data_IF_586482562608
#
_entry.id   IF_586482562608
#
_cell.length_a   1.000
_cell.length_b   1.000
_cell.length_c   1.000
_cell.angle_alpha   90.00
_cell.angle_beta   90.00
_cell.angle_gamma   90.00
#
_symmetry.space_group_name_H-M   'P 1'
#
loop_
_entity.id
_entity.type
_entity.pdbx_description
1 polymer ?
#
# COMPACT_ATOMS: atom_id res chain seq x y z
N UNK A 1 51.13 -15.30 -27.32
CA UNK A 1 50.72 -14.60 -26.69
C UNK A 1 49.09 -14.74 -25.68
N UNK A 2 48.80 -15.23 -24.65
CA UNK A 2 48.35 -15.57 -24.61
C UNK A 2 47.18 -14.64 -23.36
N UNK A 3 46.17 -14.06 -23.38
CA UNK A 3 45.36 -13.31 -22.74
C UNK A 3 44.81 -14.18 -21.26
N UNK A 4 44.79 -13.51 -20.20
CA UNK A 4 43.93 -13.99 -19.14
C UNK A 4 42.67 -13.66 -18.83
N UNK A 5 41.50 -15.01 -18.96
CA UNK A 5 40.52 -14.42 -18.88
C UNK A 5 40.61 -14.13 -17.50
N UNK A 6 39.70 -13.10 -17.31
CA UNK A 6 39.63 -12.63 -16.00
C UNK A 6 38.01 -13.20 -15.57
N UNK A 7 37.97 -14.17 -14.39
CA UNK A 7 36.77 -14.72 -13.63
C UNK A 7 36.58 -13.61 -12.65
N UNK A 8 34.63 -13.14 -13.26
CA UNK A 8 34.53 -12.46 -12.69
C UNK A 8 33.51 -12.94 -11.44
N UNK A 9 33.84 -12.93 -9.85
CA UNK A 9 33.05 -13.40 -8.95
C UNK A 9 32.27 -12.34 -8.70
N UNK A 10 30.84 -13.03 -9.03
CA UNK A 10 29.53 -12.80 -8.99
C UNK A 10 29.26 -13.07 -7.59
N UNK A 11 29.88 -13.44 -6.50
CA UNK A 11 29.70 -13.47 -4.65
C UNK A 11 29.02 -12.23 -3.92
N UNK A 12 27.93 -11.61 -4.44
CA UNK A 12 27.07 -10.79 -3.48
C UNK A 12 26.56 -11.79 -2.95
N UNK A 13 26.74 -11.36 -1.87
CA UNK A 13 26.07 -12.21 -0.81
C UNK A 13 24.01 -12.17 -1.11
N UNK A 14 23.38 -13.27 -1.25
CA UNK A 14 22.37 -13.18 -1.13
C UNK A 14 21.52 -13.17 0.15
N UNK A 15 21.14 -11.50 0.09
CA UNK A 15 20.60 -11.97 1.80
C UNK A 15 19.45 -12.45 1.83
N UNK A 16 19.23 -13.06 2.66
CA UNK A 16 18.29 -13.96 2.70
C UNK A 16 17.24 -12.88 3.08
N UNK A 17 15.45 -12.49 2.39
CA UNK A 17 14.76 -11.31 2.37
C UNK A 17 14.53 -11.69 4.51
N UNK A 18 14.44 -10.46 4.69
CA UNK A 18 14.04 -10.39 6.28
C UNK A 18 12.01 -10.68 6.91
N UNK A 19 12.52 -12.26 7.59
CA UNK A 19 11.12 -12.83 7.53
C UNK A 19 10.52 -12.06 8.47
N UNK A 20 8.76 -11.86 8.36
CA UNK A 20 8.02 -10.96 8.92
C UNK A 20 8.25 -11.09 10.42
N UNK A 21 8.53 -12.43 11.48
CA UNK A 21 8.91 -12.48 12.24
C UNK A 21 9.73 -11.77 13.24
N UNK A 22 11.15 -12.00 11.72
CA UNK A 22 12.20 -10.68 12.63
C UNK A 22 11.93 -9.06 12.40
N UNK A 23 11.13 -8.52 11.16
CA UNK A 23 10.88 -7.57 11.74
C UNK A 23 9.71 -6.76 11.81
N UNK A 24 8.92 -7.45 12.36
CA UNK A 24 7.36 -7.11 13.61
C UNK A 24 8.31 -6.58 14.99
N UNK A 25 9.31 -6.99 15.11
CA UNK A 25 9.35 -6.79 16.46
C UNK A 25 10.50 -5.62 16.38
N UNK A 26 11.28 -5.46 15.14
CA UNK A 26 11.95 -3.76 15.04
C UNK A 26 10.83 -2.66 15.19
N UNK A 27 9.84 -3.10 14.02
CA UNK A 27 8.75 -2.32 13.61
C UNK A 27 8.42 -1.50 14.87
N UNK A 28 8.17 -2.59 16.35
CA UNK A 28 7.14 -2.43 17.21
C UNK A 28 8.30 -1.20 18.41
N UNK A 29 9.63 -1.26 18.26
CA UNK A 29 10.56 -0.81 18.71
C UNK A 29 10.53 0.77 18.17
N UNK A 30 10.65 0.61 16.72
CA UNK A 30 10.42 1.96 16.45
C UNK A 30 8.94 2.91 16.13
N UNK A 31 8.35 2.04 16.84
CA UNK A 31 6.87 2.43 16.51
C UNK A 31 6.12 2.38 17.73
N UNK A 32 6.86 2.18 19.29
CA UNK A 32 6.08 1.50 20.26
C UNK A 32 4.38 2.45 20.82
N UNK A 33 4.01 3.09 20.12
CA UNK A 33 2.61 3.43 19.95
C UNK A 33 1.65 2.44 19.13
N UNK A 34 2.47 1.92 18.43
CA UNK A 34 1.59 1.02 17.08
C UNK A 34 1.26 -0.43 17.95
N UNK A 35 0.52 -0.77 17.72
CA UNK A 35 0.18 -2.30 17.81
C UNK A 35 0.55 -2.82 16.26
N UNK A 36 1.27 -4.29 16.61
CA UNK A 36 1.32 -5.18 15.18
C UNK A 36 0.94 -6.14 15.67
N UNK A 37 0.01 -6.99 15.14
CA UNK A 37 -0.72 -8.13 15.02
C UNK A 37 -0.91 -9.05 13.91
N UNK A 38 -0.61 -10.54 13.90
CA UNK A 38 -0.30 -11.12 12.87
C UNK A 38 -1.99 -11.31 12.63
N UNK A 39 -2.33 -11.42 11.83
CA UNK A 39 -3.86 -11.87 11.04
C UNK A 39 -4.11 -12.81 9.58
N UNK A 40 -5.30 -12.07 9.03
CA UNK A 40 -5.80 -12.89 7.94
C UNK A 40 -5.49 -11.99 6.51
N UNK A 41 -4.86 -10.79 6.60
CA UNK A 41 -4.47 -9.94 5.92
C UNK A 41 -4.36 -8.69 6.28
N UNK A 42 -3.31 -8.11 5.27
CA UNK A 42 -2.90 -6.81 5.77
C UNK A 42 -3.94 -6.02 6.06
N UNK A 43 -3.93 -4.72 7.17
CA UNK A 43 -5.18 -3.93 7.03
C UNK A 43 -4.27 -2.77 8.16
N UNK A 44 -4.86 -1.67 7.95
CA UNK A 44 -4.76 -0.68 9.44
C UNK A 44 -6.12 -0.97 9.88
N UNK A 45 -6.08 -0.49 11.65
CA UNK A 45 -7.16 -0.93 11.92
C UNK A 45 -7.44 0.47 13.00
N UNK A 46 -8.19 1.40 12.79
CA UNK A 46 -7.45 2.87 13.55
C UNK A 46 -7.66 2.39 15.10
N UNK A 47 -7.70 3.37 16.10
CA UNK A 47 -6.56 4.02 15.79
C UNK A 47 -4.97 3.60 15.77
N UNK A 48 -4.54 2.70 16.27
CA UNK A 48 -2.84 2.09 16.23
C UNK A 48 -2.74 0.94 15.98
N UNK A 49 -3.97 -0.03 15.42
CA UNK A 49 -3.32 -1.67 15.47
C UNK A 49 -3.06 -1.87 13.39
N UNK A 50 -1.72 -2.30 13.28
CA UNK A 50 -1.87 -3.06 11.68
C UNK A 50 -1.94 -4.42 11.97
N UNK A 51 -2.79 -4.82 11.44
CA UNK A 51 -2.78 -6.50 11.28
C UNK A 51 -1.94 -6.68 9.91
N UNK A 52 -1.27 -8.02 10.21
CA UNK A 52 0.15 -8.60 9.38
C UNK A 52 -0.63 -9.83 8.86
N UNK A 53 -0.69 -9.94 7.38
CA UNK A 53 -0.97 -10.69 6.51
C UNK A 53 -0.19 -12.17 6.39
N UNK A 54 -0.27 -13.13 5.81
CA UNK A 54 0.52 -13.90 5.33
C UNK A 54 2.11 -13.44 4.59
N UNK A 55 2.73 -14.00 4.55
CA UNK A 55 4.03 -13.69 3.90
C UNK A 55 4.01 -14.16 2.01
N UNK A 56 3.48 -13.45 1.56
CA UNK A 56 2.94 -13.50 -0.01
C UNK A 56 4.07 -13.04 -0.79
N UNK A 57 5.91 -12.97 -0.30
CA UNK A 57 6.93 -12.91 -1.33
C UNK A 57 7.22 -11.58 -0.80
N UNK A 58 8.21 -11.18 -1.92
CA UNK A 58 9.75 -9.96 -2.20
C UNK A 58 8.70 -8.72 -1.80
N UNK A 59 7.18 -8.92 -2.07
CA UNK A 59 6.34 -7.11 -1.78
C UNK A 59 5.95 -6.67 -0.29
N UNK A 60 5.68 -8.07 0.60
CA UNK A 60 5.09 -8.43 1.53
C UNK A 60 5.65 -6.95 2.95
N UNK A 61 7.04 -6.58 2.65
CA UNK A 61 7.37 -5.37 3.44
C UNK A 61 7.11 -4.54 2.43
N UNK A 62 6.04 -4.39 1.74
CA UNK A 62 5.78 -3.04 1.20
C UNK A 62 4.56 -2.62 1.44
N UNK A 63 3.55 -3.85 1.58
CA UNK A 63 2.43 -3.95 2.02
C UNK A 63 2.20 -3.69 3.34
N UNK A 64 3.17 -4.13 4.40
CA UNK A 64 3.42 -3.58 5.76
C UNK A 64 3.40 -1.92 5.99
N UNK A 65 4.49 -1.62 5.35
CA UNK A 65 4.52 -0.43 4.87
C UNK A 65 3.60 0.53 4.52
N UNK A 66 3.08 0.15 3.88
CA UNK A 66 1.84 1.03 3.15
C UNK A 66 0.29 0.85 4.64
N UNK A 67 0.31 -0.03 5.03
CA UNK A 67 -0.65 -0.27 6.49
C UNK A 67 0.05 0.76 7.45
N UNK A 68 1.36 0.77 7.56
CA UNK A 68 2.26 1.66 8.75
C UNK A 68 1.59 3.32 7.55
N UNK A 69 1.51 3.50 7.10
CA UNK A 69 1.58 4.65 5.97
C UNK A 69 0.52 5.26 6.56
N UNK A 70 -0.75 4.69 6.50
CA UNK A 70 -2.03 4.85 7.12
C UNK A 70 -2.15 4.95 8.37
N UNK A 71 -1.56 4.82 9.77
CA UNK A 71 -1.39 4.81 10.73
C UNK A 71 -0.31 6.43 10.96
N UNK A 72 0.26 6.43 10.54
CA UNK A 72 1.46 7.72 10.37
C UNK A 72 0.86 8.98 10.02
N UNK A 73 -0.28 8.68 8.35
CA UNK A 73 -0.51 10.13 8.06
C UNK A 73 -1.86 10.81 8.84
N UNK A 74 -2.12 9.60 9.74
CA UNK A 74 -3.38 9.99 10.32
C UNK A 74 -5.19 10.27 9.76
N UNK A 75 -4.70 10.14 8.52
CA UNK A 75 -6.02 10.42 7.36
C UNK A 75 -6.67 9.02 7.32
N UNK A 76 -7.67 8.14 7.78
CA UNK A 76 -8.57 7.08 7.72
C UNK A 76 -9.97 7.25 7.39
N UNK A 77 -10.56 8.43 7.96
CA UNK A 77 -11.86 8.72 7.58
C UNK A 77 -12.38 9.60 6.25
N UNK A 78 -12.72 8.94 5.50
CA UNK A 78 -13.77 9.41 4.04
C UNK A 78 -15.30 9.60 4.34
N UNK A 79 -15.86 10.52 3.65
CA UNK A 79 -17.17 10.48 3.28
C UNK A 79 -17.33 10.19 1.70
N UNK A 80 -16.41 9.89 0.62
CA UNK A 80 -16.68 9.72 -0.58
C UNK A 80 -15.59 8.73 -0.78
N UNK A 81 -16.50 7.91 -2.35
CA UNK A 81 -14.81 6.61 -2.63
C UNK A 81 -14.06 7.55 -3.17
N UNK A 82 -14.09 8.83 -3.35
CA UNK A 82 -13.08 9.88 -4.34
C UNK A 82 -11.62 9.91 -3.43
N UNK A 83 -12.70 10.46 -1.73
CA UNK A 83 -11.50 10.67 -0.12
C UNK A 83 -10.93 9.65 -0.18
N UNK A 84 -11.81 8.38 -0.89
CA UNK A 84 -10.69 7.08 -0.17
C UNK A 84 -9.69 6.48 -1.40
N UNK A 85 -9.56 7.00 -2.17
CA UNK A 85 -8.61 6.94 -3.08
C UNK A 85 -7.12 8.01 -2.74
N UNK A 86 -7.58 8.90 -2.36
CA UNK A 86 -6.88 10.31 -2.05
C UNK A 86 -5.78 9.38 -0.22
N UNK A 87 -6.36 9.11 0.49
CA UNK A 87 -5.95 8.12 1.46
C UNK A 87 -5.23 7.19 1.61
N UNK A 88 -5.57 6.57 0.08
CA UNK A 88 -4.58 5.63 -0.34
C UNK A 88 -3.49 5.99 -0.75
N UNK A 89 -3.41 6.89 -1.76
CA UNK A 89 -2.67 7.44 -1.84
C UNK A 89 -1.36 8.03 -1.12
N UNK A 90 -1.93 8.65 -0.13
CA UNK A 90 -1.48 9.39 0.72
C UNK A 90 -0.53 8.03 1.83
N UNK A 91 -1.33 7.01 2.24
CA UNK A 91 -0.91 5.76 3.02
C UNK A 91 0.58 5.22 2.07
N UNK A 92 0.05 5.09 0.94
CA UNK A 92 1.47 4.38 0.09
C UNK A 92 2.55 5.27 -0.16
N UNK A 93 2.66 7.00 0.05
CA UNK A 93 3.57 7.70 -0.19
C UNK A 93 4.03 7.92 1.38
N UNK A 94 3.35 8.10 1.91
CA UNK A 94 3.97 8.10 3.49
C UNK A 94 4.69 6.62 3.86
N UNK A 95 3.77 5.32 3.52
CA UNK A 95 4.54 4.35 3.96
C UNK A 95 5.85 4.24 3.26
N UNK A 96 6.34 4.43 2.14
CA UNK A 96 7.54 4.90 1.09
C UNK A 96 8.33 5.78 1.64
N UNK A 97 8.08 7.08 2.16
CA UNK A 97 8.91 7.58 3.11
C UNK A 97 9.75 6.62 4.29
N UNK A 98 9.01 6.47 5.11
CA UNK A 98 9.10 5.64 6.44
C UNK A 98 9.73 4.35 6.05
N UNK A 99 9.80 3.57 4.76
CA UNK A 99 10.23 2.31 4.38
C UNK A 99 11.82 2.56 4.03
N UNK A 100 11.96 3.95 3.55
CA UNK A 100 13.16 4.41 2.88
C UNK A 100 14.45 5.17 3.90
N UNK A 101 13.19 5.19 4.68
CA UNK A 101 14.09 5.89 6.03
C UNK A 101 14.93 4.95 7.00
N UNK A 102 13.73 3.77 6.81
CA UNK A 102 14.56 2.61 7.71
C UNK A 102 15.35 1.60 7.21
N UNK A 103 14.89 1.69 5.81
CA UNK A 103 15.52 0.59 4.32
C UNK A 103 17.26 0.04 4.91
N UNK A 104 18.18 0.72 5.07
CA UNK A 104 19.07 -0.26 5.95
C UNK A 104 19.34 -0.65 6.95
N UNK A 105 19.13 -0.03 8.11
CA UNK A 105 18.53 -0.49 8.81
C UNK A 105 17.87 -1.57 9.39
N UNK A 106 17.36 -1.99 8.76
CA UNK A 106 15.92 -3.38 8.65
C UNK A 106 16.49 -4.00 7.73
N UNK A 107 17.53 -4.08 6.85
CA UNK A 107 17.77 -4.99 5.66
C UNK A 107 16.51 -5.32 4.80
N UNK A 108 15.41 -3.79 4.42
CA UNK A 108 15.01 -4.09 3.28
C UNK A 108 14.77 -4.20 2.33
N UNK A 109 14.63 -5.00 1.00
CA UNK A 109 14.56 -4.88 -0.42
C UNK A 109 14.75 -3.75 -1.05
N UNK A 110 14.83 -2.66 -2.06
CA UNK A 110 14.37 -1.50 -2.68
C UNK A 110 12.97 -1.60 -3.00
N UNK A 111 12.38 -0.62 -2.60
CA UNK A 111 11.25 -0.26 -2.64
C UNK A 111 10.67 -0.05 -4.78
N UNK A 112 9.63 -1.07 -4.44
CA UNK A 112 9.01 -0.97 -6.24
C UNK A 112 8.00 -0.44 -6.26
N UNK A 113 8.23 0.58 -7.09
CA UNK A 113 6.84 2.04 -7.44
C UNK A 113 5.81 1.33 -8.07
N UNK A 114 6.20 0.53 -9.21
CA UNK A 114 5.36 -0.29 -10.08
C UNK A 114 4.36 -1.10 -8.97
N UNK A 115 5.07 -1.70 -8.28
CA UNK A 115 3.69 -2.42 -7.35
C UNK A 115 3.17 -1.47 -6.86
N UNK A 116 3.36 -0.23 -6.21
CA UNK A 116 2.25 0.48 -5.56
C UNK A 116 1.45 1.12 -6.09
N UNK A 117 1.98 1.69 -7.60
CA UNK A 117 1.21 1.51 -8.51
C UNK A 117 0.03 0.60 -9.30
N UNK A 118 0.28 -0.30 -9.42
CA UNK A 118 -0.39 -1.23 -9.56
C UNK A 118 -1.45 -1.07 -8.62
N UNK A 119 -1.24 -1.78 -7.51
CA UNK A 119 -2.26 -1.56 -6.08
C UNK A 119 -2.94 -0.36 -6.05
N UNK A 120 -2.78 0.86 -6.29
CA UNK A 120 -3.41 2.76 -6.75
C UNK A 120 -4.27 2.17 -8.05
N UNK A 121 -3.70 1.43 -8.98
CA UNK A 121 -5.32 1.58 -10.03
C UNK A 121 -5.91 0.43 -9.88
N UNK A 122 -5.86 -0.68 -9.36
CA UNK A 122 -6.82 -1.11 -8.67
C UNK A 122 -8.15 0.14 -8.00
N UNK A 123 -7.67 0.76 -7.13
CA UNK A 123 -8.73 1.57 -6.80
C UNK A 123 -9.08 2.40 -7.83
N UNK A 124 -8.63 2.95 -8.49
CA UNK A 124 -8.76 3.65 -9.92
C UNK A 124 -10.14 2.95 -10.59
N UNK A 125 -9.33 1.98 -11.10
CA UNK A 125 -9.97 0.55 -12.13
C UNK A 125 -11.83 0.95 -11.30
N UNK A 126 -11.70 0.67 -9.95
CA UNK A 126 -13.16 0.11 -9.26
C UNK A 126 -13.74 1.35 -8.41
N UNK A 127 -12.93 2.50 -8.37
CA UNK A 127 -13.34 3.87 -8.44
C UNK A 127 -14.37 4.33 -9.79
N UNK A 128 -13.29 3.97 -11.11
CA UNK A 128 -14.28 4.08 -12.26
C UNK A 128 -15.40 3.57 -12.64
N UNK A 129 -15.38 1.85 -12.08
CA UNK A 129 -16.60 1.33 -12.82
C UNK A 129 -17.69 1.92 -11.98
N UNK A 130 -17.50 2.27 -10.60
CA UNK A 130 -18.69 2.57 -9.63
C UNK A 130 -19.13 4.24 -9.97
N UNK A 131 -18.58 5.09 -10.95
CA UNK A 131 -19.16 6.10 -11.53
C UNK A 131 -19.54 5.87 -12.68
N UNK A 132 -19.71 4.68 -13.42
CA UNK A 132 -20.30 4.54 -14.47
C UNK A 132 -21.90 4.64 -14.94
N UNK A 133 -23.00 5.43 -15.32
CA UNK A 133 -24.07 5.36 -15.07
C UNK A 133 -24.90 3.81 -15.51
N UNK A 134 -25.13 3.08 -14.68
CA UNK A 134 -25.68 1.83 -15.76
C UNK A 134 -26.93 1.84 -16.46
N UNK A 135 -27.54 3.10 -16.53
CA UNK A 135 -28.70 3.63 -17.86
C UNK A 135 -28.34 3.64 -18.85
N UNK A 136 -27.59 5.12 -18.68
CA UNK A 136 -26.72 5.67 -19.92
C UNK A 136 -25.27 5.48 -20.15
N UNK A 137 -24.44 5.12 -19.46
CA UNK A 137 -23.36 4.50 -19.63
C UNK A 137 -22.37 5.92 -19.75
N UNK A 138 -22.70 7.13 -18.86
CA UNK A 138 -22.14 8.11 -18.81
C UNK A 138 -21.36 8.26 -17.17
N UNK A 139 -20.92 9.00 -17.09
CA UNK A 139 -19.72 9.65 -15.72
C UNK A 139 -20.20 10.37 -14.68
N UNK A 140 -21.35 9.58 -13.67
CA UNK A 140 -21.55 10.08 -12.16
C UNK A 140 -20.66 10.92 -11.63
N UNK A 141 -21.25 11.78 -11.34
CA UNK A 141 -20.37 12.57 -9.88
C UNK A 141 -20.76 11.96 -8.73
N UNK A 142 -20.07 11.97 -7.52
CA UNK A 142 -20.55 11.52 -6.06
C UNK A 142 -20.12 12.62 -5.31
N UNK A 143 -21.09 12.73 -4.38
CA UNK A 143 -21.62 13.82 -3.43
C UNK A 143 -21.61 13.06 -1.66
N UNK A 144 -21.83 13.68 -1.06
CA UNK A 144 -22.11 12.76 0.50
C UNK A 144 -23.52 12.08 0.52
N UNK A 145 -24.42 12.01 -0.33
CA UNK A 145 -25.32 11.36 -0.65
C UNK A 145 -25.13 10.15 -1.49
N UNK A 146 -24.31 9.98 -2.06
CA UNK A 146 -23.91 9.26 -3.55
C UNK A 146 -24.04 9.40 -4.98
N UNK A 147 -23.99 8.61 -5.91
CA UNK A 147 -23.56 9.24 -7.67
C UNK A 147 -24.62 9.81 -7.99
N UNK A 148 -24.58 10.95 -8.56
CA UNK A 148 -25.92 11.12 -9.57
C UNK A 148 -24.91 11.07 -11.08
N UNK A 149 -26.31 10.48 -11.83
CA UNK A 149 -25.89 11.21 -13.22
C UNK A 149 -26.63 12.18 -13.87
N UNK A 150 -26.14 13.31 -14.08
CA UNK A 150 -25.95 14.39 -14.93
C UNK A 150 -27.30 14.30 -15.70
N UNK A 151 -27.50 13.02 -16.66
CA UNK A 151 -28.07 13.19 -17.84
C UNK A 151 -29.41 12.12 -17.56
N UNK A 152 -29.51 11.51 -16.93
CA UNK A 152 -30.65 10.52 -16.72
C UNK A 152 -31.49 10.92 -15.18
N UNK A 153 -30.92 11.49 -14.89
CA UNK A 153 -31.32 12.13 -12.92
C UNK A 153 -31.19 10.06 -12.32
N UNK A 154 -30.49 9.50 -12.92
CA UNK A 154 -30.18 8.11 -11.83
C UNK A 154 -29.44 8.68 -10.44
N UNK A 155 -29.76 7.82 -9.24
CA UNK A 155 -29.14 8.17 -8.17
C UNK A 155 -28.86 6.57 -7.62
N UNK A 156 -27.65 6.55 -7.00
CA UNK A 156 -26.97 5.77 -6.31
C UNK A 156 -26.67 6.01 -5.03
N UNK A 157 -27.36 5.05 -4.18
CA UNK A 157 -26.52 5.38 -2.37
C UNK A 157 -24.89 4.39 -2.31
N UNK A 158 -24.36 5.21 -1.71
CA UNK A 158 -23.19 4.85 -1.18
C UNK A 158 -23.09 3.59 -0.56
#
# INVERSE_FOLDING_TARGET
>A
MSSPSATINSDSPVLDPLSMKALVPKLQALYPNLSFKFGRRFAFKPPKTISIGPDEGPYTPQLLFHELGHALSKKYAYSTKVERLRIESIAWQTGKAAYQEHQQALNLPSWDDDFAEDNLDTYRDWLHQKSICRTCGLTMFEDNSGWHCPYCDQFKTL
#
